data_IF_039833213303
#
_entry.id   IF_039833213303
#
_cell.length_a   1.000
_cell.length_b   1.000
_cell.length_c   1.000
_cell.angle_alpha   90.00
_cell.angle_beta   90.00
_cell.angle_gamma   90.00
#
_symmetry.space_group_name_H-M   'P 1'
#
loop_
_entity.id
_entity.type
_entity.pdbx_description
1 polymer ?
#
# COMPACT_ATOMS: atom_id res chain seq x y z
N UNK A 1 30.92 10.64 -22.40
CA UNK A 1 30.35 9.91 -21.64
C UNK A 1 29.41 8.63 -22.05
N UNK A 2 30.39 7.38 -22.19
CA UNK A 2 29.54 5.79 -22.82
C UNK A 2 28.46 5.92 -22.01
N UNK A 3 26.93 5.82 -22.22
CA UNK A 3 25.93 4.84 -21.54
C UNK A 3 25.07 4.55 -22.77
N UNK A 4 26.02 2.95 -22.88
CA UNK A 4 25.66 2.08 -23.84
C UNK A 4 24.39 1.63 -22.03
N UNK A 5 23.31 1.60 -22.77
CA UNK A 5 22.22 1.03 -22.29
C UNK A 5 22.40 -0.31 -21.63
N UNK A 6 22.27 -0.88 -20.55
CA UNK A 6 22.31 -1.87 -19.29
C UNK A 6 21.83 -3.01 -20.43
N UNK A 7 21.77 -3.97 -20.38
CA UNK A 7 21.34 -5.32 -20.87
C UNK A 7 20.38 -5.37 -20.20
N UNK A 8 18.62 -5.02 -19.79
CA UNK A 8 17.86 -5.50 -19.09
C UNK A 8 17.81 -6.88 -19.36
N UNK A 9 17.48 -7.59 -17.75
CA UNK A 9 16.99 -8.96 -17.57
C UNK A 9 15.40 -8.89 -17.95
N UNK A 10 15.13 -9.97 -18.52
CA UNK A 10 13.84 -9.98 -18.75
C UNK A 10 12.86 -10.13 -17.79
N UNK A 11 12.88 -10.05 -16.89
CA UNK A 11 12.16 -9.50 -15.56
C UNK A 11 11.87 -7.85 -15.28
N UNK A 12 13.11 -7.39 -16.34
CA UNK A 12 12.69 -5.76 -16.16
C UNK A 12 12.44 -5.66 -17.50
N UNK A 13 11.97 -6.31 -18.45
CA UNK A 13 11.17 -6.06 -19.87
C UNK A 13 10.00 -5.52 -19.49
N UNK A 14 9.41 -5.69 -18.52
CA UNK A 14 7.88 -5.23 -18.44
C UNK A 14 8.01 -4.00 -17.22
N UNK A 15 8.48 -3.15 -17.21
CA UNK A 15 8.43 -2.09 -16.17
C UNK A 15 7.21 -1.63 -15.96
N UNK A 16 6.23 -0.98 -14.70
CA UNK A 16 5.39 -0.61 -14.89
C UNK A 16 5.54 0.30 -13.36
N UNK A 17 5.25 1.48 -13.62
CA UNK A 17 5.05 2.57 -12.26
C UNK A 17 3.99 2.09 -11.33
N UNK A 18 4.27 2.57 -9.86
CA UNK A 18 3.41 1.86 -8.98
C UNK A 18 3.21 2.85 -7.79
N UNK A 19 1.97 3.84 -8.00
CA UNK A 19 1.14 4.73 -7.26
C UNK A 19 0.71 4.03 -6.10
N UNK A 20 0.42 4.45 -4.74
CA UNK A 20 -0.04 3.59 -3.53
C UNK A 20 -0.49 4.49 -2.65
N UNK A 21 -1.55 4.69 -2.98
CA UNK A 21 -3.09 5.06 -2.34
C UNK A 21 -3.96 4.37 -1.40
N UNK A 22 -4.59 5.31 -0.64
CA UNK A 22 -5.72 5.04 0.48
C UNK A 22 -6.60 4.21 0.02
N UNK A 23 -7.39 4.66 -1.37
CA UNK A 23 -8.56 4.40 -1.99
C UNK A 23 -8.20 2.74 -2.50
N UNK A 24 -7.25 3.09 -3.19
CA UNK A 24 -6.58 1.96 -3.91
C UNK A 24 -5.24 1.96 -3.42
N UNK A 25 -4.89 0.18 -3.04
CA UNK A 25 -3.71 0.07 -2.62
C UNK A 25 -2.49 0.61 -3.52
N UNK A 26 -2.96 0.14 -4.76
CA UNK A 26 -1.63 0.55 -5.72
C UNK A 26 -2.54 1.11 -7.12
N UNK A 27 -2.09 1.72 -7.71
CA UNK A 27 -2.35 1.91 -9.16
C UNK A 27 -1.58 2.01 -9.89
N UNK A 28 -1.53 0.86 -11.03
CA UNK A 28 -0.06 0.84 -11.84
C UNK A 28 -0.23 1.94 -12.79
N UNK A 29 0.87 2.07 -14.17
CA UNK A 29 0.99 3.09 -14.47
C UNK A 29 0.10 2.67 -16.42
N UNK A 30 -0.19 1.25 -16.21
CA UNK A 30 -0.90 0.26 -17.19
C UNK A 30 -2.60 0.64 -17.04
N UNK A 31 -2.87 1.51 -16.05
CA UNK A 31 -4.40 1.95 -15.88
C UNK A 31 -4.73 0.67 -14.78
N UNK A 32 -3.98 -0.33 -14.61
CA UNK A 32 -4.54 -1.64 -13.50
C UNK A 32 -4.68 -0.93 -11.93
N UNK A 33 -5.48 -1.40 -11.09
CA UNK A 33 -5.54 -0.85 -9.67
C UNK A 33 -5.73 -2.47 -9.20
N UNK A 34 -5.14 -2.68 -7.55
CA UNK A 34 -5.07 -3.36 -6.83
C UNK A 34 -5.81 -2.33 -5.72
N UNK A 35 -7.24 -3.24 -4.86
CA UNK A 35 -7.85 -2.65 -3.98
C UNK A 35 -6.97 -3.53 -2.32
N UNK A 36 -6.95 -2.40 -1.67
CA UNK A 36 -6.41 -2.25 -0.30
C UNK A 36 -7.64 -2.95 0.27
N UNK A 37 -7.12 -3.32 1.70
CA UNK A 37 -7.65 -3.99 3.29
C UNK A 37 -8.24 -2.71 3.41
N UNK A 38 -9.23 -2.50 4.41
CA UNK A 38 -10.20 -1.50 4.97
C UNK A 38 -10.20 -1.76 6.60
N UNK A 39 -9.03 -1.76 6.77
CA UNK A 39 -9.22 -2.28 8.78
C UNK A 39 -9.63 -1.18 9.56
N UNK A 40 -9.19 0.29 9.26
CA UNK A 40 -9.04 1.50 9.95
C UNK A 40 -10.29 1.68 10.45
N UNK A 41 -11.73 1.29 10.09
CA UNK A 41 -12.77 1.89 10.89
C UNK A 41 -13.22 0.31 12.12
N UNK A 42 -12.76 -0.47 11.81
CA UNK A 42 -12.93 -2.04 12.47
C UNK A 42 -11.44 -1.40 13.50
N UNK A 43 -10.59 -1.43 13.80
CA UNK A 43 -9.32 -1.17 14.37
C UNK A 43 -9.34 -0.30 15.11
N UNK A 44 -9.90 0.80 14.44
CA UNK A 44 -9.79 2.19 15.62
C UNK A 44 -11.34 1.81 16.83
N UNK A 45 -12.54 1.28 16.19
CA UNK A 45 -13.21 0.88 17.43
C UNK A 45 -12.69 -0.03 18.28
N UNK A 46 -11.61 -1.15 17.79
CA UNK A 46 -11.18 -1.74 18.80
C UNK A 46 -10.29 -1.01 19.94
N UNK A 47 -9.69 -0.13 19.25
CA UNK A 47 -8.52 0.30 19.64
C UNK A 47 -9.66 1.35 21.33
N UNK A 48 -10.21 2.16 20.88
CA UNK A 48 -11.40 2.54 21.37
C UNK A 48 -11.98 2.29 22.80
N UNK A 49 -12.81 0.86 22.18
CA UNK A 49 -13.27 -0.18 23.17
C UNK A 49 -12.07 -0.33 24.39
N UNK A 50 -10.70 -1.11 24.15
CA UNK A 50 -9.72 -1.04 24.92
C UNK A 50 -9.53 -0.02 25.62
N UNK A 51 -9.04 1.04 25.48
CA UNK A 51 -8.88 2.34 26.29
C UNK A 51 -9.66 2.35 26.79
N UNK A 52 -11.19 2.61 26.38
CA UNK A 52 -12.27 2.74 27.76
C UNK A 52 -11.85 1.46 29.00
N UNK A 53 -11.48 0.54 28.45
CA UNK A 53 -11.78 -0.35 29.58
C UNK A 53 -10.30 -0.70 30.60
N UNK A 54 -9.32 0.03 29.71
CA UNK A 54 -7.83 0.05 30.19
C UNK A 54 -8.05 1.27 31.64
N UNK A 55 -9.27 2.34 30.89
CA UNK A 55 -9.10 3.60 31.63
C UNK A 55 -10.70 3.52 32.81
N UNK A 56 -11.34 2.83 32.48
CA UNK A 56 -12.30 2.18 34.15
C UNK A 56 -11.48 1.63 35.06
N UNK A 57 -10.20 0.98 34.79
CA UNK A 57 -9.55 0.09 35.35
C UNK A 57 -8.93 0.90 36.70
N UNK A 58 -8.32 1.96 36.78
CA UNK A 58 -8.10 2.94 37.90
C UNK A 58 -8.75 3.39 38.57
#
# INVERSE_FOLDING_TARGET
MDTAPLKKSENQALVVGVDLGIKSLATLSNGETVVGKKPLKKLSRRLARLQRHLAGMY
#
